data_IF_603734224278
#
_entry.id   IF_603734224278
#
_cell.length_a   1.000
_cell.length_b   1.000
_cell.length_c   1.000
_cell.angle_alpha   90.00
_cell.angle_beta   90.00
_cell.angle_gamma   90.00
#
_symmetry.space_group_name_H-M   'P 1'
#
loop_
_entity.id
_entity.type
_entity.pdbx_description
1 polymer ?
#
# COMPACT_ATOMS: atom_id res chain seq x y z
N UNK A 1 -9.57 20.61 -20.30
CA UNK A 1 -9.37 19.10 -19.32
C UNK A 1 -8.06 19.29 -18.54
N UNK A 2 -7.91 19.63 -17.45
CA UNK A 2 -6.86 19.21 -17.06
C UNK A 2 -6.12 17.85 -17.09
N UNK A 3 -4.68 17.87 -17.31
CA UNK A 3 -3.89 16.84 -17.55
C UNK A 3 -3.84 16.06 -15.90
N UNK A 4 -4.02 14.72 -16.08
CA UNK A 4 -3.51 13.63 -14.90
C UNK A 4 -2.40 13.85 -13.92
N UNK A 5 -1.91 13.42 -12.55
CA UNK A 5 -0.60 13.35 -12.27
C UNK A 5 -0.25 12.06 -13.14
N UNK A 6 1.09 12.35 -13.43
CA UNK A 6 1.45 10.76 -13.96
C UNK A 6 2.43 9.48 -12.60
N UNK A 7 2.38 10.77 -11.72
CA UNK A 7 2.84 10.05 -10.25
C UNK A 7 2.30 10.86 -9.61
N UNK A 8 1.90 10.30 -7.84
CA UNK A 8 1.26 10.39 -7.23
C UNK A 8 2.00 10.03 -5.51
N UNK A 9 1.81 10.88 -5.01
CA UNK A 9 2.41 10.75 -3.29
C UNK A 9 1.88 10.71 -2.81
N UNK A 10 1.73 9.44 -2.06
CA UNK A 10 1.04 9.16 -0.56
C UNK A 10 1.85 9.50 0.35
N UNK A 11 1.62 10.10 1.34
CA UNK A 11 2.80 10.15 3.05
C UNK A 11 4.81 9.75 1.89
N UNK A 12 5.05 8.16 2.36
CA UNK A 12 6.38 8.04 2.00
C UNK A 12 6.29 6.98 0.86
N UNK A 13 5.24 6.99 0.13
CA UNK A 13 4.60 6.01 -0.95
C UNK A 13 4.47 6.75 -2.30
N UNK A 14 4.99 6.16 -3.43
CA UNK A 14 4.80 6.86 -4.82
C UNK A 14 4.32 5.97 -5.74
N UNK A 15 3.07 6.30 -6.23
CA UNK A 15 2.21 5.45 -7.29
C UNK A 15 2.89 6.38 -8.75
N UNK A 16 3.40 5.34 -9.63
CA UNK A 16 3.38 5.90 -10.88
C UNK A 16 4.16 4.57 -12.08
N UNK A 17 3.51 4.86 -13.24
CA UNK A 17 4.03 3.45 -14.30
C UNK A 17 5.48 3.70 -14.43
N UNK A 18 6.25 4.30 -13.94
CA UNK A 18 7.54 4.66 -13.79
C UNK A 18 8.41 4.09 -12.55
N UNK A 19 7.66 4.02 -11.39
CA UNK A 19 8.22 4.21 -10.23
C UNK A 19 8.41 2.71 -9.64
N UNK A 20 9.52 2.82 -8.68
CA UNK A 20 9.40 1.36 -8.45
C UNK A 20 7.92 0.80 -7.70
N UNK A 21 7.68 -0.56 -7.71
CA UNK A 21 5.98 -0.95 -6.94
C UNK A 21 5.72 -0.64 -5.76
N UNK A 22 4.68 -0.26 -5.66
CA UNK A 22 3.95 0.27 -4.34
C UNK A 22 2.87 -0.83 -4.41
N UNK A 23 2.58 -1.03 -3.24
CA UNK A 23 1.09 -1.90 -2.86
C UNK A 23 0.12 -1.41 -2.76
N UNK A 24 -1.21 -1.61 -2.81
CA UNK A 24 -2.07 -1.58 -1.97
C UNK A 24 -2.62 -2.41 -1.84
N UNK A 25 -2.87 -3.04 -0.78
CA UNK A 25 -3.32 -4.32 -0.16
C UNK A 25 -3.88 -4.40 1.49
N UNK A 26 -4.36 -5.12 1.52
CA UNK A 26 -5.50 -5.83 2.91
C UNK A 26 -6.07 -6.75 2.49
N UNK A 27 -7.52 -6.91 4.21
CA UNK A 27 -8.53 -8.03 3.62
C UNK A 27 -9.86 -7.16 2.76
N UNK A 28 -10.71 -7.71 2.23
CA UNK A 28 -11.40 -7.72 1.39
C UNK A 28 -12.67 -6.56 2.53
N UNK A 29 -12.51 -6.82 3.69
CA UNK A 29 -13.27 -6.38 4.22
C UNK A 29 -12.83 -6.37 5.71
N UNK A 30 -13.46 -5.49 6.98
CA UNK A 30 -12.66 -5.47 7.98
C UNK A 30 -13.86 -6.38 8.76
N UNK A 31 -13.33 -7.63 8.71
CA UNK A 31 -13.78 -9.00 9.53
C UNK A 31 -13.42 -8.90 11.68
N UNK A 32 -12.63 -8.14 11.56
CA UNK A 32 -12.62 -8.26 12.90
C UNK A 32 -11.11 -7.15 13.37
N UNK A 33 -11.12 -6.60 14.37
CA UNK A 33 -10.02 -5.59 14.72
C UNK A 33 -8.46 -6.42 14.39
N UNK A 34 -8.52 -7.67 15.53
CA UNK A 34 -7.55 -8.26 15.53
C UNK A 34 -6.87 -9.09 14.04
N UNK A 35 -7.91 -9.81 12.83
CA UNK A 35 -7.66 -9.92 11.85
C UNK A 35 -7.18 -8.74 11.03
N UNK A 36 -7.22 -7.61 11.12
CA UNK A 36 -6.71 -6.48 10.41
C UNK A 36 -5.61 -6.10 11.06
N UNK A 37 -4.79 -6.38 12.21
CA UNK A 37 -3.91 -5.87 12.96
C UNK A 37 -3.04 -7.02 12.04
N UNK A 38 -3.40 -8.39 12.43
CA UNK A 38 -2.65 -9.38 11.30
C UNK A 38 -2.12 -9.33 10.56
N UNK A 39 -3.27 -8.63 9.40
CA UNK A 39 -3.03 -8.79 7.90
C UNK A 39 -2.16 -7.54 7.62
N UNK A 40 -2.06 -6.53 8.71
CA UNK A 40 -1.07 -5.24 8.37
C UNK A 40 0.11 -5.40 9.01
N UNK A 41 0.28 -6.17 9.72
CA UNK A 41 1.85 -6.31 10.67
C UNK A 41 2.62 -7.54 9.48
N UNK A 42 1.97 -9.13 8.47
CA UNK A 42 2.59 -9.17 7.94
C UNK A 42 2.96 -8.56 6.81
N UNK A 43 2.11 -7.94 6.28
CA UNK A 43 1.97 -6.94 4.79
C UNK A 43 2.79 -6.30 5.00
N UNK A 44 3.08 -5.87 6.07
CA UNK A 44 4.39 -4.51 6.18
C UNK A 44 5.77 -5.35 6.66
N UNK A 45 5.72 -6.17 7.06
CA UNK A 45 6.72 -7.03 7.38
C UNK A 45 7.81 -7.42 5.85
N UNK A 46 6.24 -7.86 4.88
CA UNK A 46 6.78 -8.62 3.64
C UNK A 46 7.05 -7.10 2.83
N UNK A 47 6.56 -6.12 2.77
CA UNK A 47 7.14 -4.87 2.38
C UNK A 47 8.22 -4.16 2.43
N UNK A 48 8.92 -3.97 3.93
CA UNK A 48 9.99 -3.54 4.26
C UNK A 48 11.46 -4.69 3.87
N UNK A 49 11.27 -5.73 3.72
CA UNK A 49 12.09 -7.13 3.42
C UNK A 49 12.24 -7.09 2.02
N UNK A 50 11.18 -6.45 1.16
CA UNK A 50 11.03 -6.21 -0.43
C UNK A 50 11.84 -5.11 -1.02
N UNK A 51 11.77 -3.57 0.28
CA UNK A 51 11.73 -2.64 -0.49
C UNK A 51 10.45 -1.56 -1.06
N UNK A 52 9.78 -2.12 -0.50
CA UNK A 52 8.73 -1.59 -1.41
C UNK A 52 7.06 -0.57 -0.70
N UNK A 53 6.87 0.00 -1.16
CA UNK A 53 5.85 1.02 -0.49
C UNK A 53 4.17 0.38 -0.33
N UNK A 54 4.16 0.74 0.76
CA UNK A 54 2.80 -0.39 1.10
C UNK A 54 2.05 0.98 1.94
N UNK A 55 0.51 0.83 1.29
CA UNK A 55 -0.77 1.44 1.89
C UNK A 55 -1.35 0.06 2.32
N UNK A 56 -1.86 0.40 3.59
CA UNK A 56 -2.81 -0.91 4.38
C UNK A 56 -3.81 -0.15 3.65
N UNK A 57 -4.88 -1.33 3.24
CA UNK A 57 -6.36 -0.95 3.46
C UNK A 57 -7.08 -2.27 3.59
N UNK A 58 -8.30 -1.86 4.32
CA UNK A 58 -9.37 -2.49 5.08
C UNK A 58 -10.83 -2.52 4.58
#
# INVERSE_FOLDING_TARGET
MSKPNSSVTVGNVVFGNTEPLSLIAGPCQLESRQHAFDMAGALKELTEKLGLGLVYKT
#
